data_IF_266274152194
#
_entry.id   IF_266274152194
#
_cell.length_a   1.000
_cell.length_b   1.000
_cell.length_c   1.000
_cell.angle_alpha   90.00
_cell.angle_beta   90.00
_cell.angle_gamma   90.00
#
_symmetry.space_group_name_H-M   'P 1'
#
loop_
_entity.id
_entity.type
_entity.pdbx_description
1 polymer ?
#
# COMPACT_ATOMS: atom_id res chain seq x y z
N UNK A 1 -38.65 -18.73 -17.66
CA UNK A 1 -37.85 -18.23 -17.76
C UNK A 1 -36.90 -18.07 -16.83
N UNK A 2 -35.50 -18.67 -16.61
CA UNK A 2 -34.82 -18.73 -15.29
C UNK A 2 -34.19 -17.38 -15.26
N UNK A 3 -33.66 -17.00 -13.81
CA UNK A 3 -32.56 -16.73 -13.78
C UNK A 3 -32.79 -15.08 -12.84
N UNK A 4 -33.15 -14.59 -11.83
CA UNK A 4 -32.69 -13.71 -11.12
C UNK A 4 -31.89 -14.48 -10.07
N UNK A 5 -30.87 -13.78 -10.05
CA UNK A 5 -29.62 -13.43 -8.84
C UNK A 5 -28.77 -13.07 -8.96
N UNK A 6 -29.15 -11.61 -8.80
CA UNK A 6 -27.17 -11.03 -8.51
C UNK A 6 -27.07 -11.30 -6.66
N UNK A 7 -26.28 -12.17 -6.75
CA UNK A 7 -25.87 -12.69 -5.33
C UNK A 7 -24.59 -11.65 -5.04
N UNK A 8 -24.77 -10.36 -4.49
CA UNK A 8 -24.30 -9.09 -4.01
C UNK A 8 -23.85 -9.44 -2.20
N UNK A 9 -23.22 -10.75 -2.39
CA UNK A 9 -23.03 -11.06 -0.65
C UNK A 9 -22.15 -9.69 -0.11
N UNK A 10 -22.66 -9.15 0.63
CA UNK A 10 -22.34 -7.86 1.32
C UNK A 10 -21.20 -8.26 2.02
N UNK A 11 -20.13 -7.52 1.67
CA UNK A 11 -18.74 -7.54 2.10
C UNK A 11 -18.97 -6.64 3.46
N UNK A 12 -19.04 -7.92 4.82
CA UNK A 12 -18.83 -7.46 5.76
C UNK A 12 -17.47 -6.98 6.39
N UNK A 13 -17.07 -5.62 6.48
CA UNK A 13 -15.72 -5.43 6.81
C UNK A 13 -15.55 -5.73 8.49
N UNK A 14 -14.34 -6.29 8.98
CA UNK A 14 -14.01 -6.61 10.06
C UNK A 14 -12.69 -5.62 10.48
N UNK A 15 -13.35 -4.55 11.58
CA UNK A 15 -12.29 -4.05 12.00
C UNK A 15 -11.59 -4.09 13.38
N UNK A 16 -11.09 -4.73 13.45
CA UNK A 16 -9.78 -4.79 14.68
C UNK A 16 -9.10 -3.46 15.27
N UNK A 17 -9.80 -3.03 16.48
CA UNK A 17 -9.18 -2.07 17.08
C UNK A 17 -7.45 -2.71 17.79
N UNK A 18 -6.69 -1.42 18.44
CA UNK A 18 -5.52 -1.45 18.74
C UNK A 18 -5.62 -3.01 20.27
N UNK A 19 -6.40 -2.44 20.65
CA UNK A 19 -6.93 -4.24 21.99
C UNK A 19 -6.81 -5.58 21.19
N UNK A 20 -7.65 -5.32 19.74
CA UNK A 20 -8.20 -6.81 19.24
C UNK A 20 -7.11 -7.57 18.58
N UNK A 21 -5.65 -7.04 18.54
CA UNK A 21 -4.77 -7.56 17.72
C UNK A 21 -2.83 -7.56 18.39
N UNK A 22 -2.72 -8.28 18.22
CA UNK A 22 -1.12 -8.15 18.73
C UNK A 22 0.13 -7.68 17.59
N UNK A 23 -0.45 -6.96 16.63
CA UNK A 23 0.41 -6.14 15.70
C UNK A 23 0.69 -5.01 16.80
N UNK A 24 2.11 -4.75 17.01
CA UNK A 24 2.85 -3.71 17.17
C UNK A 24 3.72 -2.71 16.71
N UNK A 25 4.15 -1.87 17.26
CA UNK A 25 4.75 -0.90 15.99
C UNK A 25 6.32 -0.96 16.74
N UNK A 26 6.28 -1.77 17.69
CA UNK A 26 7.72 -2.64 18.33
C UNK A 26 8.78 -3.45 17.57
N UNK A 27 7.57 -4.38 16.55
CA UNK A 27 7.85 -4.86 15.55
C UNK A 27 8.03 -4.88 14.30
N UNK A 28 7.84 -3.63 13.92
CA UNK A 28 8.28 -2.80 12.74
C UNK A 28 9.77 -2.12 12.47
N UNK A 29 10.17 -2.03 12.07
CA UNK A 29 11.56 -1.58 11.49
C UNK A 29 11.53 0.06 11.27
N UNK A 30 12.39 0.68 12.07
CA UNK A 30 12.62 2.42 12.05
C UNK A 30 12.41 2.76 11.07
N UNK A 31 13.04 2.17 9.30
CA UNK A 31 12.79 2.40 8.38
C UNK A 31 10.83 2.84 8.05
N UNK A 32 10.02 1.77 8.37
CA UNK A 32 8.71 1.48 7.92
C UNK A 32 7.97 2.51 8.74
N UNK A 33 8.70 2.34 10.19
CA UNK A 33 7.95 3.60 11.00
C UNK A 33 8.18 5.05 10.12
N UNK A 34 9.46 5.34 10.11
CA UNK A 34 9.72 6.79 9.37
C UNK A 34 8.94 7.10 7.45
N UNK A 35 8.93 5.80 7.49
CA UNK A 35 8.16 6.42 5.76
C UNK A 35 6.17 6.89 6.16
N UNK A 36 5.92 5.84 7.27
CA UNK A 36 4.79 6.08 7.75
C UNK A 36 4.16 7.36 8.54
N UNK A 37 4.92 7.88 8.81
CA UNK A 37 4.54 8.99 9.64
C UNK A 37 5.18 10.06 9.45
N UNK A 38 6.02 10.26 8.09
CA UNK A 38 6.43 11.16 7.43
C UNK A 38 4.99 11.49 6.26
N UNK A 39 4.41 10.55 5.37
CA UNK A 39 2.95 10.41 4.90
C UNK A 39 1.98 10.82 5.66
N UNK A 40 1.76 10.70 6.64
CA UNK A 40 0.71 11.31 7.63
C UNK A 40 0.95 12.21 8.07
N UNK A 41 2.35 12.66 8.11
CA UNK A 41 2.71 14.14 8.66
C UNK A 41 2.61 15.24 7.65
N UNK A 42 2.45 14.58 6.40
CA UNK A 42 2.64 15.36 4.94
C UNK A 42 1.24 15.50 4.54
N UNK A 43 -0.03 14.66 5.45
CA UNK A 43 -1.32 14.66 5.33
C UNK A 43 -1.69 13.61 4.44
N UNK A 44 -1.31 12.46 4.18
CA UNK A 44 -1.62 11.39 3.30
C UNK A 44 -2.10 10.32 3.80
N UNK A 45 -2.82 9.33 4.01
CA UNK A 45 -2.81 7.75 4.43
C UNK A 45 -1.57 7.17 4.32
N UNK A 46 -1.59 6.37 5.06
CA UNK A 46 0.04 5.65 5.42
C UNK A 46 -0.69 3.97 5.66
N UNK A 47 -0.74 3.15 5.60
CA UNK A 47 -1.11 1.82 6.06
C UNK A 47 0.31 1.00 5.69
N UNK A 48 0.93 0.52 6.99
CA UNK A 48 1.71 -1.05 6.74
C UNK A 48 0.56 -2.16 6.15
N UNK A 49 0.99 -2.74 4.93
CA UNK A 49 -0.12 -3.91 4.22
C UNK A 49 1.06 -5.03 4.13
N UNK A 50 0.33 -5.91 3.32
CA UNK A 50 1.08 -7.39 2.72
C UNK A 50 1.45 -8.29 3.69
N UNK A 51 2.83 -8.91 3.85
CA UNK A 51 3.66 -10.24 4.29
C UNK A 51 3.59 -9.81 5.83
N UNK A 52 4.30 -8.85 6.17
CA UNK A 52 4.52 -7.81 7.06
C UNK A 52 3.37 -8.19 8.01
N UNK A 53 2.00 -7.42 7.98
CA UNK A 53 1.02 -7.33 9.07
C UNK A 53 0.63 -9.20 9.05
N UNK A 54 0.33 -9.89 8.12
CA UNK A 54 0.24 -11.45 8.13
C UNK A 54 0.72 -11.82 9.18
N UNK A 55 2.28 -11.43 9.18
CA UNK A 55 3.26 -12.13 9.80
C UNK A 55 3.42 -11.94 11.64
N UNK A 56 3.04 -10.57 11.47
CA UNK A 56 3.16 -9.98 12.65
C UNK A 56 1.65 -10.80 13.44
N UNK A 57 0.53 -11.06 12.71
CA UNK A 57 -0.95 -11.45 13.42
C UNK A 57 -0.51 -12.77 13.48
N UNK A 58 0.71 -13.65 12.88
CA UNK A 58 0.90 -15.10 13.06
C UNK A 58 1.92 -14.86 14.45
N UNK A 59 2.27 -13.78 14.64
CA UNK A 59 3.00 -14.08 16.08
C UNK A 59 4.83 -14.29 15.53
N UNK A 60 4.96 -13.82 13.92
CA UNK A 60 6.43 -14.34 13.22
C UNK A 60 7.03 -12.58 12.98
N UNK A 61 7.96 -13.02 12.13
CA UNK A 61 9.09 -11.60 11.93
C UNK A 61 8.85 -11.66 10.65
N UNK A 62 8.51 -9.85 10.23
CA UNK A 62 8.16 -9.81 8.72
C UNK A 62 9.61 -9.68 8.29
N UNK A 63 10.02 -9.85 7.29
CA UNK A 63 11.24 -9.93 6.50
C UNK A 63 11.55 -8.41 5.21
N UNK A 64 10.58 -8.12 5.12
CA UNK A 64 10.09 -6.54 4.38
C UNK A 64 9.24 -6.06 4.29
N UNK A 65 8.88 -4.83 4.42
CA UNK A 65 7.92 -3.88 5.10
C UNK A 65 7.41 -3.13 4.04
N UNK A 66 5.94 -3.85 3.48
CA UNK A 66 5.17 -2.63 2.74
C UNK A 66 4.25 -1.53 3.02
N UNK A 67 4.55 -0.46 2.02
CA UNK A 67 3.21 1.00 2.98
C UNK A 67 2.32 1.09 1.60
N UNK A 68 1.55 0.84 1.44
CA UNK A 68 0.33 1.38 0.85
C UNK A 68 -0.08 2.66 1.21
N UNK A 69 -0.53 3.79 0.24
CA UNK A 69 -0.93 5.32 1.00
C UNK A 69 -1.46 5.65 -0.31
N UNK A 70 -2.28 7.38 -0.37
CA UNK A 70 -3.04 7.62 -1.59
C UNK A 70 -2.41 8.60 -1.93
N UNK A 71 -1.00 8.77 -1.80
CA UNK A 71 -0.20 9.86 -2.27
C UNK A 71 0.16 9.05 -3.58
N UNK A 72 0.17 9.90 -4.82
CA UNK A 72 0.99 9.52 -5.68
C UNK A 72 2.04 9.29 -5.77
N UNK A 73 2.79 8.30 -6.76
CA UNK A 73 4.53 8.04 -6.95
C UNK A 73 4.83 9.35 -6.96
N UNK A 74 4.93 10.37 -8.02
CA UNK A 74 5.52 11.91 -7.48
C UNK A 74 5.45 12.40 -6.38
N UNK A 75 4.16 12.06 -5.93
CA UNK A 75 4.32 13.04 -4.28
C UNK A 75 5.03 12.50 -3.43
N UNK A 76 5.15 10.70 -3.33
CA UNK A 76 6.02 10.14 -2.48
C UNK A 76 7.36 10.60 -2.52
N UNK A 77 7.60 10.34 -4.21
CA UNK A 77 9.10 11.05 -4.57
C UNK A 77 9.68 12.50 -4.29
N UNK A 78 8.62 13.34 -4.35
CA UNK A 78 8.47 14.80 -3.48
C UNK A 78 9.06 15.01 -2.01
N UNK A 79 8.70 13.52 -1.12
CA UNK A 79 8.42 13.96 0.03
C UNK A 79 9.64 13.03 0.47
N UNK A 80 10.09 11.85 -0.29
CA UNK A 80 11.66 11.24 -0.15
C UNK A 80 12.39 11.30 -1.50
N UNK A 81 13.54 12.35 -0.88
CA UNK A 81 14.28 12.55 -1.92
C UNK A 81 15.19 11.45 -2.42
N UNK A 82 15.29 9.99 -1.01
CA UNK A 82 15.95 9.03 -1.51
C UNK A 82 15.24 7.99 -2.02
N UNK A 83 13.98 8.42 -2.94
CA UNK A 83 12.87 7.45 -3.11
C UNK A 83 13.60 7.11 -5.24
N UNK A 84 13.15 6.40 -5.42
CA UNK A 84 13.46 5.62 -6.75
C UNK A 84 11.87 5.07 -7.11
N UNK A 85 11.23 5.91 -8.38
CA UNK A 85 10.24 4.98 -8.98
C UNK A 85 10.72 3.74 -10.02
N UNK A 86 10.00 2.67 -9.74
CA UNK A 86 9.99 1.22 -10.33
C UNK A 86 8.85 0.97 -10.67
N UNK A 87 9.21 0.40 -12.28
CA UNK A 87 7.75 0.23 -12.86
C UNK A 87 7.27 1.23 -13.99
N UNK A 88 6.97 1.24 -15.41
CA UNK A 88 6.36 1.79 -16.28
C UNK A 88 4.91 1.83 -15.92
N UNK A 89 4.30 1.01 -15.65
CA UNK A 89 2.60 0.37 -15.70
C UNK A 89 2.24 0.42 -14.32
N UNK A 90 2.92 0.09 -13.06
CA UNK A 90 2.64 -0.32 -12.42
C UNK A 90 3.71 0.92 -11.19
N UNK A 91 3.89 2.20 -11.40
CA UNK A 91 4.85 3.01 -10.43
C UNK A 91 4.53 2.17 -9.04
N UNK A 92 5.90 2.26 -8.57
CA UNK A 92 6.24 1.75 -6.88
C UNK A 92 6.76 3.03 -7.19
N UNK A 93 7.42 3.12 -5.60
CA UNK A 93 7.97 3.76 -4.95
C UNK A 93 8.87 3.29 -3.74
N UNK A 94 10.18 2.88 -3.79
CA UNK A 94 11.10 2.14 -3.56
C UNK A 94 11.82 3.62 -2.41
N UNK A 95 11.62 3.45 -1.35
CA UNK A 95 12.03 4.43 -0.68
C UNK A 95 13.72 3.50 0.47
N UNK A 96 14.97 4.00 -0.28
CA UNK A 96 16.08 3.71 0.40
C UNK A 96 16.66 4.15 1.68
N UNK A 97 16.62 2.85 2.81
CA UNK A 97 17.35 3.54 4.30
C UNK A 97 18.69 2.71 4.03
N UNK A 98 19.30 3.01 3.89
CA UNK A 98 20.77 2.12 3.80
C UNK A 98 20.88 0.90 2.54
N UNK A 99 21.11 -0.82 3.37
CA UNK A 99 20.30 -1.63 2.30
C UNK A 99 18.91 -1.83 2.21
N UNK A 100 18.13 -1.27 3.46
CA UNK A 100 16.69 -1.47 3.61
C UNK A 100 15.96 -0.86 2.41
N UNK A 101 15.08 -1.37 1.98
CA UNK A 101 14.10 -0.65 0.80
C UNK A 101 12.41 -0.93 1.60
N UNK A 102 12.02 0.42 2.04
CA UNK A 102 10.51 0.20 1.90
C UNK A 102 9.68 0.12 0.69
N UNK A 103 9.05 -0.50 0.02
CA UNK A 103 8.08 -0.65 -1.21
C UNK A 103 6.79 0.29 -0.48
N UNK A 104 6.76 1.47 -1.55
CA UNK A 104 5.32 2.50 -1.11
C UNK A 104 4.33 2.45 -2.60
N UNK A 105 3.10 1.65 -2.41
CA UNK A 105 1.98 1.69 -3.36
C UNK A 105 1.29 2.57 -3.16
N UNK A 106 0.62 3.68 -3.91
CA UNK A 106 -0.23 4.17 -3.92
C UNK A 106 -1.59 3.22 -4.02
N UNK A 107 -2.66 3.39 -3.31
CA UNK A 107 -4.13 2.78 -3.52
C UNK A 107 -4.27 2.44 -5.40
N UNK A 108 -4.87 1.70 -5.37
CA UNK A 108 -5.69 0.63 -6.01
C UNK A 108 -6.70 0.62 -6.53
N UNK A 109 -7.58 1.24 -7.34
CA UNK A 109 -9.20 0.45 -7.15
C UNK A 109 -9.67 0.33 -8.52
N UNK A 110 -10.80 -0.70 -8.96
CA UNK A 110 -11.33 -1.00 -9.96
C UNK A 110 -11.97 0.16 -10.52
N UNK A 111 -11.41 1.22 -11.07
CA UNK A 111 -11.80 2.53 -11.56
C UNK A 111 -10.72 3.25 -12.28
N UNK A 112 -9.50 3.71 -11.24
CA UNK A 112 -8.62 4.76 -11.83
C UNK A 112 -7.61 4.31 -12.05
N UNK A 113 -6.84 3.10 -13.48
CA UNK A 113 -6.08 2.78 -13.81
C UNK A 113 -5.92 4.05 -14.82
N UNK A 114 -4.68 4.48 -14.97
CA UNK A 114 -4.45 5.19 -15.98
C UNK A 114 -4.80 4.67 -17.21
N UNK A 115 -5.67 4.63 -18.01
CA UNK A 115 -5.71 3.74 -19.01
C UNK A 115 -6.35 5.39 -20.22
N UNK A 116 -5.13 5.45 -20.65
CA UNK A 116 -5.12 6.04 -21.97
C UNK A 116 -5.13 5.26 -22.87
N UNK A 117 -6.81 5.36 -23.28
CA UNK A 117 -7.03 5.10 -24.51
C UNK A 117 -6.84 5.91 -25.71
N UNK A 118 -5.65 5.82 -26.34
CA UNK A 118 -5.79 6.52 -27.86
C UNK A 118 -6.47 5.74 -28.63
N UNK A 119 -7.57 6.21 -29.34
CA UNK A 119 -7.67 5.70 -30.58
C UNK A 119 -8.21 4.52 -30.43
N UNK A 120 -9.22 3.73 -29.63
CA UNK A 120 -9.68 2.75 -29.21
C UNK A 120 -8.89 2.00 -29.11
N UNK A 121 -7.58 1.89 -28.41
CA UNK A 121 -6.64 0.94 -28.58
C UNK A 121 -6.04 0.92 -26.38
N UNK A 122 -6.38 -0.06 -25.79
CA UNK A 122 -5.61 -0.04 -24.71
C UNK A 122 -3.92 -0.29 -25.27
N UNK A 123 -3.35 1.36 -25.24
CA UNK A 123 -1.79 1.39 -24.78
C UNK A 123 -1.13 0.34 -23.90
N UNK A 124 -0.46 -0.81 -24.39
CA UNK A 124 0.51 -1.68 -23.13
C UNK A 124 1.47 -1.41 -23.14
#
# INVERSE_FOLDING_TARGET
>A
MNKTVKDESAITVHVLTRAEHCVSRKNLSSAALRVLYRLHEAGYAALLVGGAVRDLLLGGHPKDFDVATDATPEEVRKLFRNCRLIGRRFRLAHVFFGPEIIEVATFRGHGDGDREIVDGRILR
#
